data_IF_004619720901
#
_entry.id   IF_004619720901
#
_cell.length_a   1.000
_cell.length_b   1.000
_cell.length_c   1.000
_cell.angle_alpha   90.00
_cell.angle_beta   90.00
_cell.angle_gamma   90.00
#
_symmetry.space_group_name_H-M   'P 1'
#
loop_
_entity.id
_entity.type
_entity.pdbx_description
1 polymer ?
#
# COMPACT_ATOMS: atom_id res chain seq x y z
N UNK A 1 6.03 -13.99 -4.64
CA UNK A 1 5.51 -12.55 -4.39
C UNK A 1 6.36 -11.83 -3.97
N UNK A 2 7.65 -10.97 -4.04
CA UNK A 2 8.07 -10.15 -3.30
C UNK A 2 7.50 -8.88 -2.92
N UNK A 3 8.23 -8.63 -1.75
CA UNK A 3 7.18 -7.29 -1.04
C UNK A 3 8.30 -6.69 -0.02
N UNK A 4 8.53 -5.11 -0.44
CA UNK A 4 9.65 -4.41 -0.43
C UNK A 4 8.93 -3.04 0.62
N UNK A 5 9.55 -2.54 1.49
CA UNK A 5 9.29 -1.34 1.72
C UNK A 5 10.27 -0.26 1.93
N UNK A 6 9.91 0.95 1.72
CA UNK A 6 11.28 2.10 2.06
C UNK A 6 11.43 2.41 3.38
N UNK A 7 12.89 2.67 3.28
CA UNK A 7 13.39 2.72 4.98
C UNK A 7 12.48 3.83 5.60
N UNK A 8 11.99 4.55 4.97
CA UNK A 8 11.21 5.48 5.65
C UNK A 8 9.90 4.57 6.60
N UNK A 9 9.40 3.74 5.50
CA UNK A 9 8.37 2.76 6.30
C UNK A 9 8.74 1.93 6.95
N UNK A 10 9.92 1.06 6.90
CA UNK A 10 10.70 -0.05 7.64
C UNK A 10 10.85 1.20 9.15
N UNK A 11 11.47 2.08 8.87
CA UNK A 11 11.79 2.70 10.75
C UNK A 11 10.57 3.00 11.18
N UNK A 12 9.48 3.30 10.36
CA UNK A 12 8.07 3.71 11.00
C UNK A 12 7.37 2.51 11.74
N UNK A 13 7.25 1.28 11.13
CA UNK A 13 7.25 -0.13 11.12
C UNK A 13 7.68 -0.57 12.18
N UNK A 14 9.26 0.19 12.88
CA UNK A 14 9.64 -1.07 13.73
C UNK A 14 9.67 -0.01 14.95
N UNK A 15 9.32 1.18 14.85
CA UNK A 15 9.10 1.94 16.40
C UNK A 15 7.55 2.12 16.69
N UNK A 16 6.59 1.86 15.49
CA UNK A 16 5.35 1.64 16.38
C UNK A 16 4.61 0.66 15.24
N UNK A 17 3.98 -0.32 16.46
CA UNK A 17 3.72 -1.88 16.35
C UNK A 17 2.41 -1.80 15.81
N UNK A 18 0.89 -0.54 16.17
CA UNK A 18 -0.18 -0.05 15.14
C UNK A 18 0.36 0.18 13.88
N UNK A 19 1.25 1.00 13.80
CA UNK A 19 1.61 1.17 12.31
C UNK A 19 1.88 -0.12 11.47
N UNK A 20 3.07 -0.71 12.04
CA UNK A 20 3.05 -1.65 11.54
C UNK A 20 1.73 -2.74 11.28
N UNK A 21 1.20 -2.94 12.37
CA UNK A 21 -0.01 -3.81 12.05
C UNK A 21 -0.95 -3.24 10.93
N UNK A 22 -1.02 -1.73 11.26
CA UNK A 22 -1.98 -1.16 9.82
C UNK A 22 -1.22 -1.17 8.55
N UNK A 23 0.07 -1.38 8.47
CA UNK A 23 0.66 -1.47 6.89
C UNK A 23 0.33 -3.18 6.40
N UNK A 24 0.68 -4.20 7.19
CA UNK A 24 0.39 -5.57 6.95
C UNK A 24 -0.51 -5.67 6.59
N UNK A 25 -1.92 -4.88 7.28
CA UNK A 25 -3.66 -5.26 7.10
C UNK A 25 -3.77 -4.78 5.69
N UNK A 26 -3.26 -3.38 5.50
CA UNK A 26 -2.72 -2.93 4.02
C UNK A 26 -2.61 -3.85 3.29
N UNK A 27 -1.93 -4.53 3.18
CA UNK A 27 -0.73 -5.61 2.03
C UNK A 27 -2.23 -6.25 1.48
N UNK A 28 -2.29 -7.05 3.05
CA UNK A 28 -3.46 -8.28 3.01
C UNK A 28 -4.80 -7.74 1.85
N UNK A 29 -5.38 -6.24 2.24
CA UNK A 29 -6.58 -5.54 1.27
C UNK A 29 -6.04 -5.70 0.23
N UNK A 30 -4.69 -4.78 -0.31
CA UNK A 30 -4.40 -5.11 -1.70
C UNK A 30 -4.52 -6.56 -2.26
N UNK A 31 -3.70 -7.39 -1.84
CA UNK A 31 -4.00 -8.21 -2.32
C UNK A 31 -5.48 -9.21 -2.62
N UNK A 32 -6.13 -8.77 -1.71
CA UNK A 32 -7.64 -9.28 -2.04
C UNK A 32 -8.74 -8.67 -2.74
N UNK A 33 -7.78 -7.53 -3.10
CA UNK A 33 -8.79 -6.36 -4.55
C UNK A 33 -9.43 -5.78 -3.86
N UNK A 34 -9.01 -4.83 -2.10
CA UNK A 34 -9.56 -4.08 -1.81
C UNK A 34 -8.68 -3.23 -1.81
N UNK A 35 -9.36 -1.82 -2.57
CA UNK A 35 -7.98 -0.73 -3.25
C UNK A 35 -8.16 0.27 -2.22
N UNK A 36 -8.89 0.24 -1.18
CA UNK A 36 -8.30 1.17 0.06
C UNK A 36 -9.15 2.79 -0.31
N UNK A 37 -8.28 3.23 -0.38
CA UNK A 37 -8.82 4.93 -0.61
C UNK A 37 -8.33 5.34 -2.07
N UNK A 38 -8.81 4.00 -2.88
CA UNK A 38 -8.48 4.60 -4.10
C UNK A 38 -9.70 4.68 -4.85
N UNK A 39 -10.08 6.06 -5.60
CA UNK A 39 -10.84 6.49 -6.23
C UNK A 39 -11.51 5.35 -7.55
N UNK A 40 -12.94 5.15 -7.53
CA UNK A 40 -13.37 4.23 -8.69
C UNK A 40 -13.11 4.18 -9.70
N UNK A 41 -12.54 5.00 -10.56
CA UNK A 41 -11.91 5.17 -12.11
C UNK A 41 -10.65 4.18 -11.58
N UNK A 42 -9.97 4.44 -10.51
CA UNK A 42 -8.59 3.55 -10.38
C UNK A 42 -8.81 2.34 -10.32
N UNK A 43 -9.94 2.51 -9.36
CA UNK A 43 -9.78 1.07 -8.35
C UNK A 43 -10.58 -0.06 -9.49
N UNK A 44 -11.04 0.67 -10.99
CA UNK A 44 -11.48 -0.17 -12.42
C UNK A 44 -10.39 -0.63 -12.94
N UNK A 45 -9.39 0.16 -12.74
CA UNK A 45 -8.07 0.32 -13.83
C UNK A 45 -7.25 -1.31 -13.03
N UNK A 46 -7.54 -0.74 -11.96
CA UNK A 46 -6.48 -1.89 -10.81
C UNK A 46 -7.23 -3.32 -10.73
N UNK A 47 -8.48 -3.72 -11.01
CA UNK A 47 -9.30 -5.05 -11.19
C UNK A 47 -9.13 -5.22 -12.65
N UNK A 48 -8.66 -4.23 -13.72
CA UNK A 48 -8.46 -4.82 -15.00
C UNK A 48 -6.95 -5.25 -15.10
N UNK A 49 -6.00 -4.82 -14.51
CA UNK A 49 -4.71 -5.17 -14.25
C UNK A 49 -3.95 -4.95 -12.97
N UNK A 50 -4.22 -5.66 -12.13
CA UNK A 50 -3.92 -5.78 -10.74
C UNK A 50 -2.36 -6.49 -10.60
N UNK A 51 -1.50 -6.87 -11.65
CA UNK A 51 -0.24 -6.59 -11.43
C UNK A 51 0.35 -5.68 -11.75
N UNK A 52 -0.47 -4.27 -12.22
CA UNK A 52 0.41 -3.10 -12.22
C UNK A 52 -0.59 -2.22 -11.94
N UNK A 53 -0.77 -1.93 -10.57
CA UNK A 53 -1.71 -0.98 -9.60
C UNK A 53 -0.98 -0.18 -8.60
N UNK A 54 -1.67 0.36 -8.07
CA UNK A 54 -1.36 1.40 -7.46
C UNK A 54 -2.25 2.06 -6.44
N UNK A 55 -2.36 1.61 -5.26
CA UNK A 55 -3.07 1.98 -4.18
C UNK A 55 -2.89 2.79 -2.95
N UNK A 56 -4.00 3.29 -1.85
CA UNK A 56 -3.66 3.95 -1.06
C UNK A 56 -4.37 3.64 0.07
N UNK A 57 -3.51 3.66 0.94
CA UNK A 57 -4.67 3.48 2.37
C UNK A 57 -4.00 4.16 3.32
N UNK A 58 -5.51 4.83 4.20
CA UNK A 58 -5.33 5.90 5.70
C UNK A 58 -5.35 5.16 6.87
N UNK A 59 -3.82 5.61 7.36
CA UNK A 59 -3.68 5.34 8.98
C UNK A 59 -4.13 6.64 9.54
N UNK A 60 -5.36 6.41 10.46
CA UNK A 60 -5.80 7.75 11.25
C UNK A 60 -5.89 8.60 10.23
N UNK A 61 -5.93 10.04 10.44
CA UNK A 61 -6.32 11.06 10.01
C UNK A 61 -5.22 11.49 9.35
N UNK A 62 -4.05 11.36 9.33
CA UNK A 62 -3.00 12.15 8.85
C UNK A 62 -2.08 11.27 7.97
N UNK A 63 -2.01 10.14 7.92
CA UNK A 63 -0.92 8.95 7.31
C UNK A 63 -1.10 8.57 6.36
N UNK A 64 -0.79 8.93 5.18
CA UNK A 64 -1.57 7.75 3.80
C UNK A 64 0.14 7.27 3.62
N UNK A 65 -0.18 5.64 3.15
CA UNK A 65 0.62 5.34 2.43
C UNK A 65 0.55 4.67 1.10
N UNK A 66 1.19 4.61 0.25
CA UNK A 66 0.84 3.45 -1.06
C UNK A 66 1.41 2.74 -1.05
N UNK A 67 0.83 1.76 -1.76
CA UNK A 67 1.46 0.57 -2.12
C UNK A 67 1.04 -0.01 -3.45
N UNK A 68 2.63 -0.06 -4.25
CA UNK A 68 2.78 -0.24 -5.34
C UNK A 68 2.98 -1.76 -6.10
N UNK A 69 2.20 -2.26 -6.90
CA UNK A 69 2.95 -3.31 -7.55
C UNK A 69 3.18 -3.01 -8.77
N UNK A 70 4.24 -4.08 -9.09
CA UNK A 70 4.94 -4.21 -10.34
C UNK A 70 5.03 -5.76 -10.94
N UNK A 71 4.34 -6.46 -11.73
CA UNK A 71 3.92 -8.01 -11.21
C UNK A 71 4.26 -8.37 -9.94
N UNK A 72 5.49 -8.97 -9.22
CA UNK A 72 5.63 -9.95 -8.48
C UNK A 72 6.07 -9.17 -7.25
N UNK A 73 6.51 -8.03 -7.53
CA UNK A 73 6.96 -6.75 -6.60
C UNK A 73 6.02 -6.07 -6.21
N UNK A 74 5.74 -5.89 -4.67
CA UNK A 74 5.31 -5.05 -4.08
C UNK A 74 5.66 -4.12 -2.57
N UNK A 75 5.65 -2.72 -3.47
CA UNK A 75 6.60 -2.22 -2.99
C UNK A 75 5.51 -0.70 -2.22
N UNK A 76 5.39 -0.95 -0.42
CA UNK A 76 5.08 0.10 0.49
C UNK A 76 5.64 1.50 0.46
N UNK A 77 5.27 2.30 0.49
CA UNK A 77 5.75 4.06 0.23
C UNK A 77 5.41 4.91 0.61
N UNK A 78 5.72 6.43 0.94
CA UNK A 78 5.17 7.47 1.62
C UNK A 78 4.32 8.15 0.25
N UNK A 79 3.55 8.82 0.22
CA UNK A 79 3.12 9.83 -1.34
C UNK A 79 4.65 10.39 -1.67
N UNK A 80 5.12 11.46 -0.27
CA UNK A 80 6.26 11.80 -1.27
C UNK A 80 7.70 11.51 -1.65
N UNK A 81 7.40 10.16 -1.50
CA UNK A 81 8.45 9.09 -1.96
C UNK A 81 8.23 8.38 -3.50
N UNK A 82 7.23 8.49 -3.52
CA UNK A 82 6.22 8.70 -5.21
C UNK A 82 7.31 9.12 -6.03
#
# INVERSE_FOLDING_TARGET
>A
MKFYTTQAIAENMASNPLFKSFVLESVNRHLSGDWGETCIEDAALNNENPLDSLNAYIFEENTKILIKQDGEILTVLYPSEY
#
